data_IF_445270919197
#
_entry.id   IF_445270919197
#
_cell.length_a   1.000
_cell.length_b   1.000
_cell.length_c   1.000
_cell.angle_alpha   90.00
_cell.angle_beta   90.00
_cell.angle_gamma   90.00
#
_symmetry.space_group_name_H-M   'P 1'
#
loop_
_entity.id
_entity.type
_entity.pdbx_description
1 polymer ?
#
# COMPACT_ATOMS: atom_id res chain seq x y z
N UNK A 1 0.59 12.18 1.56
CA UNK A 1 1.49 10.95 0.81
C UNK A 1 1.10 10.66 -0.56
N UNK A 2 1.57 10.05 -1.39
CA UNK A 2 0.95 9.28 -2.70
C UNK A 2 0.73 8.12 -2.63
N UNK A 3 -0.41 7.33 -2.18
CA UNK A 3 -0.87 5.94 -1.95
C UNK A 3 -0.80 5.23 -3.22
N UNK A 4 -0.58 5.98 -4.53
CA UNK A 4 -0.04 4.70 -5.78
C UNK A 4 0.57 3.95 -5.75
N UNK A 5 0.50 2.87 -6.10
CA UNK A 5 1.44 1.97 -6.94
C UNK A 5 2.40 2.23 -8.10
N UNK A 6 3.65 2.67 -7.52
CA UNK A 6 4.54 2.36 -8.83
C UNK A 6 5.00 1.25 -10.09
N UNK A 7 4.68 1.87 -11.06
CA UNK A 7 4.58 -0.26 -11.98
C UNK A 7 5.59 -0.85 -11.71
N UNK A 8 6.75 -0.36 -11.21
CA UNK A 8 7.60 -1.76 -9.94
C UNK A 8 6.97 -1.89 -8.85
N UNK A 9 6.00 -1.38 -8.06
CA UNK A 9 5.66 -2.11 -7.01
C UNK A 9 4.22 -3.13 -6.99
N UNK A 10 4.17 -2.83 -8.14
CA UNK A 10 2.88 -3.44 -8.69
C UNK A 10 3.06 -4.78 -9.79
N UNK A 11 3.91 -4.78 -10.12
CA UNK A 11 5.43 -5.63 -10.81
C UNK A 11 5.61 -6.79 -9.71
N UNK A 12 6.13 -6.25 -8.72
CA UNK A 12 6.50 -7.05 -7.22
C UNK A 12 5.46 -7.76 -6.55
N UNK A 13 4.88 -6.78 -6.13
CA UNK A 13 3.42 -7.09 -5.84
C UNK A 13 2.91 -8.58 -6.52
N UNK A 14 2.50 -8.31 -7.87
CA UNK A 14 1.62 -8.93 -8.25
C UNK A 14 2.87 -10.20 -8.84
N UNK A 15 4.11 -10.91 -8.98
CA UNK A 15 4.88 -11.82 -8.60
C UNK A 15 4.84 -12.49 -7.90
N UNK A 16 4.75 -12.01 -6.15
CA UNK A 16 4.33 -12.41 -4.83
C UNK A 16 3.42 -13.15 -4.72
N UNK A 17 2.10 -12.80 -5.60
CA UNK A 17 0.36 -13.09 -5.61
C UNK A 17 0.79 -14.80 -6.67
N UNK A 18 1.51 -14.96 -7.36
CA UNK A 18 1.99 -16.05 -8.38
C UNK A 18 2.79 -16.89 -7.56
N UNK A 19 3.41 -16.58 -6.86
CA UNK A 19 4.20 -17.64 -5.65
C UNK A 19 5.58 -17.14 -6.01
N UNK A 20 5.93 -16.25 -6.40
CA UNK A 20 7.46 -15.98 -6.47
C UNK A 20 8.12 -16.00 -5.36
N UNK A 21 9.65 -16.21 -5.32
CA UNK A 21 10.25 -16.16 -4.15
C UNK A 21 11.08 -14.59 -4.67
N UNK A 22 11.78 -14.08 -3.19
CA UNK A 22 11.96 -12.88 -3.20
C UNK A 22 13.29 -13.04 -4.96
N UNK A 23 14.29 -13.97 -4.25
CA UNK A 23 15.26 -14.46 -5.29
C UNK A 23 14.92 -14.25 -6.69
N UNK A 24 13.80 -15.15 -6.98
CA UNK A 24 13.14 -15.31 -8.24
C UNK A 24 12.85 -14.02 -8.68
N UNK A 25 12.34 -12.97 -8.41
CA UNK A 25 11.70 -12.21 -8.39
C UNK A 25 13.22 -10.75 -8.65
N UNK A 26 13.91 -10.78 -8.17
CA UNK A 26 15.07 -10.36 -8.12
C UNK A 26 15.69 -10.72 -9.80
N UNK A 27 16.28 -11.80 -9.89
CA UNK A 27 16.33 -12.52 -11.19
C UNK A 27 15.54 -11.71 -12.14
N UNK A 28 14.32 -11.99 -12.10
CA UNK A 28 13.13 -11.87 -13.06
C UNK A 28 13.61 -10.39 -13.72
N UNK A 29 13.59 -9.58 -12.65
CA UNK A 29 13.41 -8.03 -12.35
C UNK A 29 14.97 -7.27 -13.14
N UNK A 30 16.23 -8.02 -13.17
CA UNK A 30 16.90 -7.78 -13.20
C UNK A 30 17.73 -6.52 -11.97
N UNK A 31 18.01 -7.12 -10.77
CA UNK A 31 17.43 -6.42 -9.47
C UNK A 31 18.01 -7.02 -8.59
N UNK A 32 18.56 -6.46 -7.41
CA UNK A 32 19.30 -7.34 -6.41
C UNK A 32 18.11 -7.44 -5.29
N UNK A 33 17.90 -8.66 -4.26
CA UNK A 33 16.61 -8.76 -3.41
C UNK A 33 16.34 -7.82 -2.21
N UNK A 34 17.55 -6.98 -1.94
CA UNK A 34 17.56 -5.87 -1.02
C UNK A 34 16.49 -5.07 -1.87
N UNK A 35 16.47 -4.28 -3.08
CA UNK A 35 15.47 -4.04 -3.94
C UNK A 35 13.86 -4.54 -4.11
N UNK A 36 14.09 -5.74 -3.67
CA UNK A 36 12.54 -6.50 -3.72
C UNK A 36 11.82 -6.00 -2.34
N UNK A 37 12.92 -6.18 -1.32
CA UNK A 37 12.03 -6.25 0.01
C UNK A 37 11.92 -4.62 0.14
N UNK A 38 12.38 -3.62 -0.48
CA UNK A 38 12.62 -2.32 -0.01
C UNK A 38 11.41 -1.97 -0.87
N UNK A 39 11.50 -2.64 -2.32
CA UNK A 39 9.67 -2.48 -2.88
C UNK A 39 8.28 -2.68 -2.34
N UNK A 40 8.71 -4.12 -1.58
CA UNK A 40 7.31 -5.01 -0.34
C UNK A 40 7.31 -3.78 0.50
N UNK A 41 8.19 -3.58 1.00
CA UNK A 41 7.79 -2.02 2.07
C UNK A 41 7.24 -1.33 2.16
N UNK A 42 7.40 -0.84 0.84
CA UNK A 42 6.56 0.82 -0.22
C UNK A 42 5.13 0.30 -0.12
N UNK A 43 5.14 -1.08 -0.60
CA UNK A 43 3.92 -1.51 -0.74
C UNK A 43 2.81 -1.74 0.42
N UNK A 44 3.63 -2.41 1.62
CA UNK A 44 2.90 -1.94 2.91
C UNK A 44 2.75 -1.15 3.23
N UNK A 45 3.44 0.29 3.43
CA UNK A 45 2.92 1.01 3.42
C UNK A 45 2.04 1.91 3.31
N UNK A 46 2.08 1.70 1.85
CA UNK A 46 0.96 2.42 1.05
C UNK A 46 -0.40 1.86 0.97
N UNK A 47 -0.34 0.75 1.54
CA UNK A 47 -1.49 -0.16 1.60
C UNK A 47 -2.21 -0.06 2.92
N UNK A 48 -1.37 -0.21 4.01
CA UNK A 48 -1.80 0.21 5.38
C UNK A 48 -1.45 1.55 5.75
N UNK A 49 -1.38 2.71 5.36
CA UNK A 49 -1.10 3.87 5.17
C UNK A 49 -2.42 4.31 4.52
N UNK A 50 -2.75 3.42 3.52
CA UNK A 50 -4.12 4.10 2.90
C UNK A 50 -5.49 3.33 3.48
N UNK A 51 -5.59 2.34 4.27
CA UNK A 51 -6.27 1.61 5.43
C UNK A 51 -6.67 2.18 6.43
N UNK A 52 -5.33 3.11 7.03
CA UNK A 52 -5.83 3.86 8.47
C UNK A 52 -6.76 5.04 8.33
N UNK A 53 -6.44 5.94 6.68
CA UNK A 53 -6.94 6.86 6.42
C UNK A 53 -8.19 6.50 6.34
N UNK A 54 -8.80 5.40 6.20
CA UNK A 54 -10.21 5.25 5.73
C UNK A 54 -10.88 5.26 7.03
N UNK A 55 -10.01 4.78 8.22
CA UNK A 55 -10.49 4.24 9.36
C UNK A 55 -10.60 5.47 9.86
N UNK A 56 -9.95 6.49 10.09
CA UNK A 56 -9.58 7.70 10.51
C UNK A 56 -10.42 8.66 9.82
N UNK A 57 -10.63 8.63 8.66
CA UNK A 57 -11.47 9.74 8.28
C UNK A 57 -12.79 9.46 8.17
N UNK A 58 -13.13 8.32 8.52
CA UNK A 58 -14.85 7.70 8.67
C UNK A 58 -15.19 8.08 9.96
N UNK A 59 -14.48 8.21 11.27
CA UNK A 59 -14.72 8.90 12.38
C UNK A 59 -14.78 10.43 12.56
N UNK A 60 -13.58 11.31 11.96
CA UNK A 60 -14.45 12.47 11.85
C UNK A 60 -15.19 13.09 10.76
N UNK A 61 -15.80 12.65 10.02
CA UNK A 61 -17.23 12.68 9.61
C UNK A 61 -18.81 12.15 10.06
N UNK A 62 -18.75 11.79 11.13
CA UNK A 62 -19.75 10.95 11.80
C UNK A 62 -20.12 12.15 12.92
N UNK A 63 -19.13 12.73 13.74
CA UNK A 63 -19.32 13.75 14.41
C UNK A 63 -19.80 14.71 13.99
N UNK A 64 -19.43 15.58 13.01
CA UNK A 64 -19.82 16.48 12.09
C UNK A 64 -21.51 16.74 11.89
N UNK A 65 -21.60 15.54 11.45
CA UNK A 65 -23.14 15.68 10.78
C UNK A 65 -23.95 15.25 12.16
N UNK A 66 -23.72 15.28 13.32
CA UNK A 66 -25.02 15.15 14.67
C UNK A 66 -25.08 16.87 14.88
N UNK A 67 -23.73 17.44 15.00
CA UNK A 67 -24.05 18.88 15.48
C UNK A 67 -24.48 20.03 14.08
N UNK A 68 -24.69 19.83 12.90
CA UNK A 68 -25.30 20.23 11.58
C UNK A 68 -27.08 19.81 12.30
N UNK A 69 -27.17 19.05 13.20
CA UNK A 69 -28.71 18.44 12.69
C UNK A 69 -29.44 18.85 14.13
N UNK A 70 -28.76 19.28 14.80
CA UNK A 70 -29.25 20.64 16.28
C UNK A 70 -28.91 22.04 16.23
N UNK A 71 -29.16 22.45 15.06
CA UNK A 71 -29.11 24.04 14.97
C UNK A 71 -30.46 24.22 14.21
#
# INVERSE_FOLDING_TARGET
MDYKLTEREQTVLRLFAQGYEADAIAEQLGITTEQVEQASLNVLYKLFGSSLNHTLNETSSAEERELVAVS
#
